data_IF_415686944993
#
_entry.id   IF_415686944993
#
_cell.length_a   1.000
_cell.length_b   1.000
_cell.length_c   1.000
_cell.angle_alpha   90.00
_cell.angle_beta   90.00
_cell.angle_gamma   90.00
#
_symmetry.space_group_name_H-M   'P 1'
#
loop_
_entity.id
_entity.type
_entity.pdbx_description
1 polymer ?
#
# COMPACT_ATOMS: atom_id res chain seq x y z
N UNK A 1 -20.93 34.73 18.21
CA UNK A 1 -20.52 32.82 18.24
C UNK A 1 -20.64 33.20 16.31
N UNK A 2 -19.66 32.48 15.76
CA UNK A 2 -19.51 32.00 14.30
C UNK A 2 -21.11 31.34 14.62
N UNK A 3 -21.98 31.50 13.10
CA UNK A 3 -22.78 30.75 13.08
C UNK A 3 -22.69 29.29 12.41
N UNK A 4 -22.62 28.44 12.88
CA UNK A 4 -22.64 27.21 12.87
C UNK A 4 -23.46 26.67 11.93
N UNK A 5 -24.38 26.72 10.97
CA UNK A 5 -25.48 26.82 10.26
C UNK A 5 -24.94 26.27 8.83
N UNK A 6 -23.54 26.72 8.66
CA UNK A 6 -23.15 26.59 7.19
C UNK A 6 -22.42 25.30 7.54
N UNK A 7 -21.64 25.01 8.58
CA UNK A 7 -21.23 23.44 8.79
C UNK A 7 -21.89 22.55 8.65
N UNK A 8 -22.90 22.57 9.22
CA UNK A 8 -24.34 21.44 9.22
C UNK A 8 -24.51 21.20 8.00
N UNK A 9 -24.77 22.21 7.07
CA UNK A 9 -25.03 22.08 5.96
C UNK A 9 -23.81 21.18 4.74
N UNK A 10 -22.70 21.87 5.52
CA UNK A 10 -21.49 21.61 4.47
C UNK A 10 -21.41 20.26 4.87
N UNK A 11 -22.18 19.40 5.74
CA UNK A 11 -21.64 18.10 6.39
C UNK A 11 -22.57 17.13 5.85
N UNK A 12 -23.51 17.77 5.16
CA UNK A 12 -24.62 16.68 4.34
C UNK A 12 -24.15 15.35 3.55
N UNK A 13 -24.78 14.67 3.56
CA UNK A 13 -23.98 13.41 2.58
C UNK A 13 -24.30 13.89 1.06
N UNK A 14 -22.59 14.31 0.22
CA UNK A 14 -23.03 14.18 -0.98
C UNK A 14 -22.45 16.33 -1.01
N UNK A 15 -21.91 16.77 0.01
CA UNK A 15 -21.84 18.24 -0.11
C UNK A 15 -20.21 17.91 -0.15
N UNK A 16 -19.69 18.73 -1.38
CA UNK A 16 -18.69 18.97 -1.43
C UNK A 16 -17.96 20.34 -0.48
N UNK A 17 -16.93 20.31 0.69
CA UNK A 17 -16.47 20.96 1.28
C UNK A 17 -15.64 22.07 0.82
N UNK A 18 -14.88 21.56 -0.63
CA UNK A 18 -14.10 22.66 -1.49
C UNK A 18 -14.01 22.32 -2.86
N UNK A 19 -13.22 22.82 -4.20
CA UNK A 19 -12.84 22.37 -5.27
C UNK A 19 -12.43 21.38 -5.55
N UNK A 20 -12.31 20.24 -6.00
CA UNK A 20 -11.66 19.59 -6.13
C UNK A 20 -10.69 19.10 -7.34
N UNK A 21 -11.21 19.58 -8.01
CA UNK A 21 -11.37 19.96 -9.70
C UNK A 21 -9.83 20.77 -10.27
N UNK A 22 -9.24 21.58 -9.30
CA UNK A 22 -8.37 22.42 -9.34
C UNK A 22 -6.96 21.81 -8.93
N UNK A 23 -5.99 21.31 -9.39
CA UNK A 23 -4.75 20.78 -9.42
C UNK A 23 -3.89 21.64 -9.26
N UNK A 24 -2.82 21.55 -8.34
CA UNK A 24 -1.34 22.99 -7.68
C UNK A 24 -0.44 22.25 -8.63
N UNK A 25 -0.09 20.47 -9.03
CA UNK A 25 1.28 20.35 -9.12
C UNK A 25 0.75 19.49 -10.74
N UNK A 26 1.55 19.86 -11.44
CA UNK A 26 1.54 18.81 -12.78
C UNK A 26 1.33 17.79 -12.75
N UNK A 27 0.93 17.18 -13.53
CA UNK A 27 0.66 15.98 -13.95
C UNK A 27 1.46 15.10 -14.45
N UNK A 28 2.83 14.22 -13.28
CA UNK A 28 4.54 14.01 -14.15
C UNK A 28 3.75 12.73 -14.30
N UNK A 29 4.15 12.32 -15.71
CA UNK A 29 4.46 10.21 -16.23
C UNK A 29 5.97 10.49 -16.38
N UNK A 30 6.02 8.73 -15.58
CA UNK A 30 7.14 8.15 -16.25
C UNK A 30 7.46 8.70 -17.79
N UNK A 31 9.25 8.48 -17.39
CA UNK A 31 10.06 8.55 -18.51
C UNK A 31 10.34 6.68 -19.14
N UNK A 32 10.74 6.45 -20.19
CA UNK A 32 11.01 5.48 -20.34
C UNK A 32 12.12 4.73 -19.75
N UNK A 33 12.32 3.88 -18.82
CA UNK A 33 13.08 2.65 -17.84
C UNK A 33 12.72 3.66 -16.63
N UNK A 34 12.31 4.49 -16.18
CA UNK A 34 11.72 4.96 -15.08
C UNK A 34 11.35 4.16 -13.42
N UNK A 35 12.14 3.83 -12.51
CA UNK A 35 11.50 2.79 -11.63
C UNK A 35 11.19 3.68 -10.25
N UNK A 36 10.21 2.78 -9.24
CA UNK A 36 9.59 3.37 -8.34
C UNK A 36 9.73 2.12 -7.12
N UNK A 37 9.89 2.22 -6.33
CA UNK A 37 10.29 2.05 -4.89
C UNK A 37 9.19 2.47 -3.74
N UNK A 38 8.32 1.45 -3.08
CA UNK A 38 7.04 1.49 -1.82
C UNK A 38 8.10 0.49 -1.00
N UNK A 39 8.61 0.71 0.25
CA UNK A 39 8.91 -0.24 1.23
C UNK A 39 7.94 0.28 2.23
N UNK A 40 7.54 -0.97 3.09
CA UNK A 40 5.88 -0.82 3.87
C UNK A 40 6.88 -1.78 5.00
N UNK A 41 6.27 -0.86 5.97
CA UNK A 41 7.35 -1.46 7.68
C UNK A 41 5.79 -1.06 8.85
N UNK A 42 4.63 -1.10 7.80
CA UNK A 42 3.49 -0.92 8.73
C UNK A 42 2.69 -1.80 8.95
N UNK A 43 1.80 -1.96 10.34
CA UNK A 43 0.81 -3.30 10.12
C UNK A 43 -0.34 -2.45 9.19
N UNK A 44 -0.98 -3.71 8.48
CA UNK A 44 -2.13 -3.37 7.75
C UNK A 44 -3.36 -2.89 9.51
N UNK A 45 -4.08 -1.76 8.78
CA UNK A 45 -4.97 -0.94 9.16
C UNK A 45 -4.50 -0.08 10.49
N UNK A 46 -3.12 -0.05 10.59
CA UNK A 46 -2.85 0.99 11.83
C UNK A 46 -3.47 2.10 10.83
N UNK A 47 -4.25 2.87 10.94
CA UNK A 47 -5.29 4.13 10.45
C UNK A 47 -5.10 4.08 8.67
N UNK A 48 -4.66 4.89 7.86
CA UNK A 48 -4.61 5.00 7.13
C UNK A 48 -3.20 4.58 6.27
N UNK A 49 -2.37 4.35 7.10
CA UNK A 49 -0.95 4.48 6.54
C UNK A 49 -1.15 3.12 5.43
N UNK A 50 -1.38 2.27 5.69
CA UNK A 50 -0.87 0.86 4.43
C UNK A 50 -1.95 1.26 3.49
N UNK A 51 -3.40 1.52 3.78
CA UNK A 51 -4.08 1.68 2.47
C UNK A 51 -3.76 2.59 2.10
N UNK A 52 -3.13 4.37 2.09
CA UNK A 52 -3.33 4.99 1.52
C UNK A 52 -2.08 4.40 0.72
N UNK A 53 -0.83 4.46 1.01
CA UNK A 53 0.81 4.28 0.07
C UNK A 53 0.27 3.06 -0.32
N UNK A 54 -0.35 2.03 -0.06
CA UNK A 54 -0.99 1.17 -1.42
C UNK A 54 -1.44 1.73 -2.62
N UNK A 55 -2.55 2.33 -1.80
CA UNK A 55 -3.63 3.50 -3.10
C UNK A 55 -2.50 4.26 -4.20
N UNK A 56 -1.42 4.84 -3.53
CA UNK A 56 -0.54 6.52 -4.04
C UNK A 56 0.42 4.89 -4.74
N UNK A 57 1.20 3.93 -4.12
CA UNK A 57 2.02 2.77 -4.90
C UNK A 57 0.90 2.63 -6.64
N UNK A 58 -0.12 2.01 -6.01
CA UNK A 58 -1.01 1.83 -7.67
C UNK A 58 -1.06 2.88 -8.57
N UNK A 59 -0.92 4.39 -7.78
CA UNK A 59 -1.00 5.34 -8.78
C UNK A 59 0.39 5.95 -9.58
N UNK A 60 1.51 5.20 -9.11
CA UNK A 60 2.84 5.37 -9.12
C UNK A 60 2.69 4.27 -10.68
N UNK A 61 2.36 3.41 -10.56
CA UNK A 61 2.40 2.30 -11.17
C UNK A 61 1.42 2.81 -12.58
N UNK A 62 0.58 2.98 -12.44
CA UNK A 62 -0.68 4.23 -13.57
C UNK A 62 0.00 4.72 -14.29
N UNK A 63 1.08 5.76 -13.94
CA UNK A 63 2.24 7.03 -14.24
C UNK A 63 2.91 6.38 -15.15
N UNK A 64 3.30 4.95 -15.05
CA UNK A 64 4.31 4.46 -16.29
C UNK A 64 5.65 3.99 -15.61
N UNK A 65 5.71 3.92 -14.52
CA UNK A 65 6.79 3.73 -13.33
C UNK A 65 6.78 2.12 -13.57
N UNK A 66 7.79 1.21 -13.65
CA UNK A 66 8.55 0.02 -13.07
C UNK A 66 8.51 0.11 -11.53
N UNK A 67 7.24 -0.76 -10.97
CA UNK A 67 6.70 -0.29 -9.37
C UNK A 67 7.13 -2.07 -8.57
N UNK A 68 7.65 -1.41 -7.20
CA UNK A 68 7.85 -3.07 -6.42
C UNK A 68 7.50 -2.38 -5.41
N UNK A 69 6.81 -3.03 -4.39
CA UNK A 69 6.44 -2.64 -3.37
C UNK A 69 7.20 -4.02 -2.40
N UNK A 70 7.90 -3.21 -1.35
CA UNK A 70 8.45 -3.99 -0.55
C UNK A 70 8.16 -4.10 0.64
N UNK A 71 7.58 -5.13 1.20
CA UNK A 71 6.48 -6.06 2.48
C UNK A 71 7.62 -6.36 3.61
N UNK A 72 8.38 -5.56 4.69
CA UNK A 72 9.22 -6.06 5.66
C UNK A 72 8.61 -5.92 6.94
N UNK A 73 9.25 -6.71 7.79
CA UNK A 73 8.74 -6.00 9.44
C UNK A 73 7.60 -6.49 9.53
N UNK A 74 6.35 -5.54 10.04
CA UNK A 74 4.85 -5.90 10.61
C UNK A 74 4.15 -5.95 9.04
N UNK A 75 5.12 -5.16 8.09
CA UNK A 75 4.21 -5.46 6.39
C UNK A 75 3.92 -6.21 5.56
N UNK A 76 4.70 -7.51 6.03
CA UNK A 76 4.38 -8.71 5.42
C UNK A 76 3.07 -9.32 6.03
N UNK A 77 2.57 -8.66 6.60
CA UNK A 77 1.22 -9.18 7.75
C UNK A 77 -0.11 -8.29 6.24
N UNK A 78 -0.19 -7.27 5.99
CA UNK A 78 -0.61 -7.01 4.26
C UNK A 78 -1.09 -8.26 2.95
N UNK A 79 0.81 -9.00 3.56
CA UNK A 79 0.69 -9.93 1.83
C UNK A 79 -0.50 -11.38 2.51
N UNK A 80 -0.96 -11.75 3.88
CA UNK A 80 -1.37 -12.59 4.41
C UNK A 80 -2.56 -12.54 3.34
N UNK A 81 -2.45 -13.90 2.62
CA UNK A 81 -3.81 -14.31 1.83
C UNK A 81 -5.38 -14.94 2.73
N UNK A 82 -5.60 -15.02 3.62
CA UNK A 82 -6.36 -15.29 4.34
C UNK A 82 -6.68 -13.77 5.57
N UNK A 83 -7.91 -13.43 6.13
CA UNK A 83 -8.13 -12.33 7.38
C UNK A 83 -9.53 -12.92 7.73
N UNK A 84 -9.54 -12.71 9.48
CA UNK A 84 -10.24 -12.90 10.27
C UNK A 84 -11.08 -14.42 9.90
N UNK A 85 -12.23 -14.43 10.28
CA UNK A 85 -12.97 -15.88 10.24
C UNK A 85 -14.10 -15.45 8.66
N UNK A 86 -14.27 -15.94 8.18
CA UNK A 86 -15.08 -16.02 6.94
C UNK A 86 -16.55 -15.46 7.15
N UNK A 87 -17.01 -16.23 8.22
CA UNK A 87 -18.30 -15.93 8.39
C UNK A 87 -18.72 -14.89 9.06
N UNK A 88 -17.62 -14.18 9.51
CA UNK A 88 -18.04 -12.97 11.07
C UNK A 88 -16.96 -11.74 9.75
N UNK A 89 -16.15 -12.08 9.63
CA UNK A 89 -15.10 -11.16 8.73
C UNK A 89 -16.12 -10.25 8.23
N UNK A 90 -17.40 -10.48 7.18
CA UNK A 90 -18.28 -8.81 6.40
C UNK A 90 -19.65 -8.78 7.22
N UNK A 91 -19.87 -9.28 8.30
CA UNK A 91 -20.55 -9.40 8.91
C UNK A 91 -20.18 -7.93 10.01
N UNK A 92 -19.00 -8.21 10.57
CA UNK A 92 -18.52 -7.49 11.87
C UNK A 92 -17.72 -6.84 11.44
N UNK A 93 -17.00 -6.62 10.67
CA UNK A 93 -16.15 -5.24 9.83
C UNK A 93 -15.86 -5.70 8.78
N UNK A 94 -17.20 -4.65 7.85
CA UNK A 94 -16.95 -4.64 6.45
C UNK A 94 -15.38 -3.46 6.14
N UNK A 95 -14.79 -4.21 4.81
CA UNK A 95 -13.73 -3.72 4.42
C UNK A 95 -12.96 -4.73 5.03
N UNK A 96 -12.80 -5.92 5.51
CA UNK A 96 -11.80 -6.23 6.01
C UNK A 96 -10.55 -6.96 5.26
N UNK A 97 -11.08 -7.18 4.09
CA UNK A 97 -10.56 -7.57 2.87
C UNK A 97 -9.80 -5.99 1.88
N UNK A 98 -10.05 -5.08 2.47
CA UNK A 98 -9.53 -4.31 1.38
C UNK A 98 -8.28 -4.04 1.35
N UNK A 99 -6.70 -4.31 1.96
CA UNK A 99 -5.84 -4.57 1.73
C UNK A 99 -5.52 -5.33 0.56
N UNK A 100 -6.26 -6.61 0.99
CA UNK A 100 -5.75 -8.07 0.38
C UNK A 100 -6.61 -7.86 -1.29
N UNK A 101 -7.71 -6.92 -1.81
CA UNK A 101 -8.00 -6.84 -2.78
C UNK A 101 -7.40 -5.22 -3.45
N UNK A 102 -6.55 -4.41 -2.80
CA UNK A 102 -6.01 -3.43 -3.33
C UNK A 102 -4.66 -4.17 -3.63
N UNK A 103 -3.84 -5.24 -2.86
CA UNK A 103 -2.68 -5.95 -3.16
C UNK A 103 -2.76 -6.40 -4.35
N UNK A 104 -4.24 -7.44 -4.57
CA UNK A 104 -4.58 -8.29 -6.13
C UNK A 104 -4.35 -7.06 -7.17
N UNK A 105 -4.95 -5.83 -7.22
CA UNK A 105 -5.19 -5.12 -8.44
C UNK A 105 -4.08 -4.30 -8.31
N UNK A 106 -3.11 -4.72 -7.07
CA UNK A 106 -1.72 -3.94 -7.86
C UNK A 106 -0.74 -5.10 -8.66
N UNK A 107 -0.99 -6.12 -8.35
CA UNK A 107 -0.35 -7.75 -9.01
C UNK A 107 -0.60 -7.65 -10.34
N UNK A 108 -2.23 -7.32 -10.38
CA UNK A 108 -2.76 -7.36 -11.75
C UNK A 108 -2.45 -6.55 -12.40
N UNK A 109 -2.07 -5.35 -11.70
CA UNK A 109 -1.73 -3.90 -12.89
C UNK A 109 -0.01 -4.53 -13.11
N UNK A 110 0.67 -5.16 -12.61
CA UNK A 110 1.86 -5.29 -12.89
C UNK A 110 3.13 -5.21 -11.80
N UNK A 111 2.38 -5.09 -10.58
CA UNK A 111 3.28 -3.91 -9.46
C UNK A 111 3.80 -5.51 -9.28
N UNK A 112 5.63 -5.21 -8.83
CA UNK A 112 5.83 -6.61 -7.85
C UNK A 112 5.87 -6.41 -7.22
N UNK A 113 5.28 -7.70 -6.02
CA UNK A 113 5.70 -7.36 -4.64
C UNK A 113 5.97 -8.10 -3.96
N UNK A 114 6.77 -8.18 -3.19
CA UNK A 114 7.64 -8.83 -2.21
C UNK A 114 7.34 -9.16 -1.02
N UNK A 115 7.79 -10.22 -0.05
CA UNK A 115 7.30 -10.39 1.07
C UNK A 115 8.56 -10.68 1.85
N UNK A 116 8.96 -10.37 3.01
CA UNK A 116 10.07 -10.76 3.61
C UNK A 116 9.98 -12.03 4.36
N UNK A 117 10.53 -13.02 3.64
CA UNK A 117 10.61 -14.44 4.66
C UNK A 117 10.60 -14.76 6.20
N UNK A 118 11.64 -13.84 6.30
CA UNK A 118 12.01 -14.02 8.14
C UNK A 118 11.06 -13.08 8.72
N UNK A 119 10.45 -12.06 8.25
CA UNK A 119 9.56 -11.11 8.95
C UNK A 119 8.41 -12.49 8.91
N UNK A 120 7.65 -13.28 7.87
CA UNK A 120 6.63 -14.09 7.28
C UNK A 120 6.33 -15.25 8.38
N UNK A 121 7.86 -15.77 8.18
CA UNK A 121 7.84 -16.97 9.16
C UNK A 121 8.19 -16.72 10.57
N UNK A 122 9.30 -16.03 10.77
CA UNK A 122 9.90 -16.46 12.05
C UNK A 122 9.72 -14.99 13.20
N UNK A 123 8.80 -13.64 12.71
CA UNK A 123 8.52 -13.18 13.69
C UNK A 123 6.63 -12.81 13.35
N UNK A 124 6.15 -13.47 12.98
CA UNK A 124 4.74 -13.37 12.69
C UNK A 124 4.35 -15.46 12.85
N UNK A 125 4.99 -15.92 12.15
CA UNK A 125 4.46 -17.62 12.30
C UNK A 125 3.66 -18.04 10.81
N UNK A 126 3.39 -17.05 10.22
CA UNK A 126 2.53 -17.71 8.96
C UNK A 126 3.39 -17.91 7.94
N UNK A 127 2.76 -19.47 7.03
CA UNK A 127 4.26 -19.77 6.05
C UNK A 127 3.83 -19.21 4.77
N UNK A 128 4.91 -19.99 3.74
CA UNK A 128 4.98 -19.11 2.48
C UNK A 128 3.62 -18.93 1.77
N UNK A 129 2.71 -20.78 2.28
CA UNK A 129 1.50 -20.75 1.02
C UNK A 129 0.08 -19.83 1.46
N UNK A 130 0.60 -18.72 2.75
CA UNK A 130 -0.43 -18.10 3.06
C UNK A 130 -0.22 -16.74 2.48
N UNK A 131 0.49 -16.74 1.54
CA UNK A 131 0.88 -15.16 1.13
C UNK A 131 -0.12 -15.26 0.06
N UNK A 132 -0.43 -13.76 -0.52
CA UNK A 132 -1.36 -13.92 -1.64
C UNK A 132 -0.91 -13.56 -2.74
N UNK A 133 -1.33 -14.81 -3.59
CA UNK A 133 -0.88 -15.00 -5.25
C UNK A 133 -0.53 -13.68 -5.93
N UNK A 134 0.95 -13.92 -5.86
CA UNK A 134 1.59 -12.88 -7.25
C UNK A 134 2.51 -12.40 -5.96
N UNK A 135 2.41 -12.77 -4.73
CA UNK A 135 3.46 -12.01 -3.66
C UNK A 135 4.90 -13.34 -4.26
N UNK A 136 6.15 -12.45 -4.23
CA UNK A 136 6.94 -13.21 -3.91
C UNK A 136 8.25 -13.02 -2.67
N UNK A 137 7.99 -14.17 -2.42
CA UNK A 137 8.81 -14.22 -1.19
C UNK A 137 10.34 -13.66 -0.98
N UNK A 138 10.92 -12.89 -0.65
CA UNK A 138 12.37 -12.93 -0.41
C UNK A 138 13.33 -13.24 0.85
N UNK A 139 14.97 -13.12 0.51
CA UNK A 139 15.56 -13.53 2.08
C UNK A 139 15.51 -12.17 2.27
N UNK A 140 15.76 -12.11 3.69
CA UNK A 140 15.38 -10.88 4.97
C UNK A 140 16.86 -10.01 4.62
N UNK A 141 18.14 -10.35 4.24
CA UNK A 141 18.83 -9.29 3.61
C UNK A 141 18.71 -8.84 2.34
N UNK A 142 17.96 -9.38 1.60
CA UNK A 142 17.14 -8.66 0.25
C UNK A 142 16.29 -7.06 0.40
N UNK A 143 16.17 -6.97 1.64
CA UNK A 143 15.43 -5.35 2.14
C UNK A 143 16.60 -4.55 1.94
N UNK A 144 17.56 -5.04 2.29
CA UNK A 144 19.09 -3.58 2.28
C UNK A 144 19.40 -3.59 0.72
N UNK A 145 19.37 -4.96 0.16
CA UNK A 145 19.60 -4.33 -1.30
C UNK A 145 18.63 -4.10 -2.20
N UNK A 146 17.33 -4.46 -2.16
CA UNK A 146 16.40 -3.83 -2.94
C UNK A 146 16.07 -2.25 -2.60
N UNK A 147 16.74 -1.40 -1.21
CA UNK A 147 16.95 -0.12 -0.89
C UNK A 147 17.79 0.15 -1.77
N UNK A 148 19.06 -0.21 -2.00
CA UNK A 148 20.27 -0.39 -2.30
C UNK A 148 20.04 -0.18 -4.25
N UNK A 149 19.26 -0.93 -4.31
CA UNK A 149 19.30 -1.00 -6.15
C UNK A 149 18.20 0.27 -6.34
N UNK A 150 17.33 0.47 -5.65
CA UNK A 150 16.67 1.66 -5.77
C UNK A 150 16.85 2.88 -5.98
N UNK A 151 18.59 3.08 -4.81
CA UNK A 151 18.93 4.07 -4.74
C UNK A 151 20.01 4.08 -5.55
N UNK A 152 21.05 3.55 -6.61
CA UNK A 152 21.48 3.33 -7.85
C UNK A 152 20.62 3.25 -8.98
N UNK A 153 19.21 2.71 -9.38
CA UNK A 153 18.60 3.40 -10.49
C UNK A 153 18.12 4.50 -10.04
N UNK A 154 18.55 5.44 -9.00
CA UNK A 154 17.54 6.56 -9.25
C UNK A 154 16.04 6.48 -8.61
N UNK A 155 15.30 5.69 -8.57
CA UNK A 155 14.16 5.32 -8.70
C UNK A 155 13.58 6.45 -7.73
N UNK A 156 12.22 6.37 -8.34
CA UNK A 156 11.13 7.45 -7.22
C UNK A 156 10.88 6.29 -5.74
N UNK A 157 11.19 6.88 -4.25
CA UNK A 157 10.87 5.86 -3.17
C UNK A 157 9.84 6.40 -2.59
N UNK A 158 8.90 6.05 -1.70
CA UNK A 158 8.03 6.18 -1.02
C UNK A 158 8.74 5.06 0.14
N UNK A 159 8.03 5.60 1.68
CA UNK A 159 8.52 4.87 2.50
C UNK A 159 7.36 5.32 3.72
N UNK A 160 7.28 3.80 4.78
CA UNK A 160 6.76 4.17 5.84
C UNK A 160 7.21 3.92 6.96
N UNK A 161 8.74 4.11 6.58
CA UNK A 161 9.74 3.95 8.03
C UNK A 161 9.79 5.04 8.88
N UNK A 162 8.71 5.35 10.33
CA UNK A 162 9.13 6.19 11.44
C UNK A 162 9.87 5.95 11.88
N UNK A 163 11.14 6.77 11.87
CA UNK A 163 12.01 6.43 12.49
C UNK A 163 11.18 6.84 14.39
#
# INVERSE_FOLDING_TARGET
MPDNSSLADAKSAGTELFDTSEKVFEDIQAEPGETAFTFMHTVPYEGSVGLVNLLTTTRVRRKGFDTSLVLYGPGVLMASGTRGFPKVGDEAFPGHMAINNQLKTMIDEGVHVYACRFASGALYGFPEDLLLDGVKPFHPLDVLDSALTAWRQKAFQLNTWTV
#
